data_IF_185485895199
#
_entry.id   IF_185485895199
#
_cell.length_a   1.000
_cell.length_b   1.000
_cell.length_c   1.000
_cell.angle_alpha   90.00
_cell.angle_beta   90.00
_cell.angle_gamma   90.00
#
_symmetry.space_group_name_H-M   'P 1'
#
loop_
_entity.id
_entity.type
_entity.pdbx_description
1 polymer ?
#
# COMPACT_ATOMS: atom_id res chain seq x y z
N UNK A 1 43.98 59.17 30.02
CA UNK A 1 45.71 58.51 29.85
C UNK A 1 45.45 57.10 29.60
N UNK A 2 46.21 56.68 28.65
CA UNK A 2 46.61 55.61 28.59
C UNK A 2 48.09 55.17 29.55
N UNK A 3 48.36 54.08 29.84
CA UNK A 3 48.80 53.12 28.78
C UNK A 3 49.30 51.60 28.94
N UNK A 4 49.07 50.57 28.06
CA UNK A 4 50.46 49.61 28.19
C UNK A 4 50.40 48.72 28.96
N UNK A 5 50.46 47.55 28.51
CA UNK A 5 51.67 47.00 28.34
C UNK A 5 51.55 45.20 27.53
N UNK A 6 52.54 45.00 26.52
CA UNK A 6 52.50 43.95 25.80
C UNK A 6 53.42 42.85 26.18
N UNK A 7 52.70 41.69 25.91
CA UNK A 7 54.29 40.64 25.44
C UNK A 7 54.84 39.88 26.78
N UNK A 8 55.14 38.34 26.73
CA UNK A 8 55.66 37.47 25.96
C UNK A 8 55.52 36.15 26.56
N UNK A 9 55.46 35.01 25.94
CA UNK A 9 56.14 33.98 26.14
C UNK A 9 55.49 32.09 26.97
N UNK A 10 55.20 31.63 26.94
CA UNK A 10 55.73 30.36 25.41
C UNK A 10 55.59 29.01 26.14
N UNK A 11 55.44 28.02 24.94
CA UNK A 11 54.93 26.93 24.92
C UNK A 11 53.96 25.60 25.97
N UNK A 12 53.17 25.40 25.60
CA UNK A 12 52.89 23.78 25.39
C UNK A 12 51.68 23.44 25.76
N UNK A 13 52.01 21.95 24.50
CA UNK A 13 50.53 21.62 23.63
C UNK A 13 50.01 20.98 24.93
N UNK A 14 48.72 20.64 24.64
CA UNK A 14 47.99 19.26 25.04
C UNK A 14 46.33 19.45 24.00
N UNK A 15 46.34 18.07 23.38
CA UNK A 15 45.03 18.22 22.57
C UNK A 15 43.65 17.88 23.46
N UNK A 16 42.87 18.28 22.75
CA UNK A 16 41.22 17.26 23.03
C UNK A 16 39.62 18.12 23.20
N UNK A 17 38.95 17.66 22.42
CA UNK A 17 37.64 18.13 22.02
C UNK A 17 37.26 19.61 22.07
N UNK A 18 37.36 18.88 20.38
CA UNK A 18 35.85 19.93 19.50
C UNK A 18 35.20 18.89 19.67
N UNK A 19 33.55 19.11 20.66
CA UNK A 19 32.45 18.55 20.20
C UNK A 19 31.98 18.34 18.64
N UNK A 20 32.25 17.56 18.12
CA UNK A 20 31.36 17.70 16.84
C UNK A 20 30.21 17.26 17.27
N UNK A 21 29.41 18.00 17.06
CA UNK A 21 27.60 18.34 17.00
C UNK A 21 27.26 16.72 15.88
N UNK A 22 27.08 15.77 15.97
CA UNK A 22 26.11 15.07 15.32
C UNK A 22 24.77 15.62 15.69
N UNK A 23 24.22 15.91 14.15
CA UNK A 23 23.10 15.69 14.07
C UNK A 23 22.61 14.35 14.03
N UNK A 24 22.42 13.54 15.69
CA UNK A 24 21.75 12.28 15.35
C UNK A 24 20.35 12.97 15.05
N UNK A 25 19.98 12.71 13.82
CA UNK A 25 18.66 12.79 13.24
C UNK A 25 18.02 11.01 13.35
N UNK A 26 17.75 10.56 14.60
CA UNK A 26 16.84 8.82 14.79
C UNK A 26 15.89 9.77 15.37
N UNK A 27 14.89 10.05 14.52
CA UNK A 27 13.61 10.16 15.29
C UNK A 27 12.62 9.99 14.39
N UNK A 28 12.11 8.74 14.20
CA UNK A 28 11.01 8.19 14.23
C UNK A 28 10.84 6.86 15.00
N UNK A 29 9.84 6.73 16.17
CA UNK A 29 8.67 5.69 16.40
C UNK A 29 7.25 6.19 16.29
N UNK A 30 6.43 5.47 16.00
CA UNK A 30 5.01 5.78 15.57
C UNK A 30 4.60 4.29 14.92
N UNK A 31 4.61 4.02 16.32
CA UNK A 31 4.11 2.42 16.03
C UNK A 31 2.38 2.18 16.29
N UNK A 32 1.55 1.03 15.21
CA UNK A 32 1.20 -0.66 15.66
C UNK A 32 -0.40 -1.24 15.10
N UNK A 33 0.28 -2.38 14.83
CA UNK A 33 -0.62 -3.84 14.07
C UNK A 33 0.49 -4.93 15.07
N UNK A 34 0.13 -6.26 15.23
CA UNK A 34 0.49 -7.58 15.85
C UNK A 34 1.98 -7.96 15.31
N UNK A 35 2.16 -6.94 14.00
CA UNK A 35 3.29 -7.88 13.14
C UNK A 35 4.55 -7.05 13.89
N UNK A 36 5.30 -7.68 13.89
CA UNK A 36 6.92 -7.10 14.36
C UNK A 36 7.30 -7.56 16.08
N UNK A 37 6.17 -7.18 16.51
CA UNK A 37 6.38 -7.58 18.43
C UNK A 37 7.04 -8.50 18.57
N UNK A 38 7.90 -8.51 19.57
CA UNK A 38 7.86 -9.70 20.11
C UNK A 38 7.41 -10.92 21.10
N UNK A 39 7.30 -11.52 21.21
CA UNK A 39 6.48 -12.96 22.13
C UNK A 39 6.00 -12.65 22.96
N UNK A 40 6.52 -11.51 24.05
CA UNK A 40 6.34 -11.06 25.02
C UNK A 40 5.48 -9.79 25.21
N UNK A 41 5.64 -9.11 24.16
CA UNK A 41 4.33 -8.13 23.93
C UNK A 41 3.79 -8.52 23.63
N UNK A 42 3.65 -9.32 22.48
CA UNK A 42 2.17 -10.63 21.96
C UNK A 42 1.25 -11.07 23.29
N UNK A 43 1.94 -11.87 23.91
CA UNK A 43 1.59 -12.11 25.56
C UNK A 43 1.18 -11.26 26.12
N UNK A 44 0.81 -9.90 26.45
CA UNK A 44 0.70 -8.84 26.78
C UNK A 44 -0.48 -7.88 26.41
N UNK A 45 -0.68 -8.00 24.93
CA UNK A 45 -1.53 -6.82 24.11
C UNK A 45 -3.06 -8.11 23.71
N UNK A 46 -2.47 -9.20 23.26
CA UNK A 46 -3.59 -10.55 22.84
C UNK A 46 -4.74 -10.32 23.53
N UNK A 47 -4.39 -10.94 25.00
CA UNK A 47 -5.50 -10.71 26.10
C UNK A 47 -6.56 -9.58 26.14
N UNK A 48 -5.95 -8.51 25.99
CA UNK A 48 -6.82 -7.20 26.00
C UNK A 48 -7.46 -7.19 24.44
N UNK A 49 -7.51 -7.72 23.40
CA UNK A 49 -8.37 -7.55 22.39
C UNK A 49 -9.25 -8.61 22.25
N UNK A 50 -10.36 -7.55 21.68
CA UNK A 50 -11.24 -8.32 21.23
C UNK A 50 -11.63 -9.45 20.06
N UNK A 51 -11.32 -10.38 20.40
CA UNK A 51 -10.82 -11.48 19.86
C UNK A 51 -12.19 -12.05 18.65
N UNK A 52 -12.13 -12.36 17.55
CA UNK A 52 -12.49 -12.57 17.11
C UNK A 52 -12.48 -13.62 15.48
N UNK A 53 -13.10 -14.65 15.25
CA UNK A 53 -12.81 -15.72 14.19
C UNK A 53 -12.89 -15.09 12.81
N UNK A 54 -11.97 -15.35 12.29
CA UNK A 54 -11.40 -14.56 10.80
C UNK A 54 -12.92 -14.91 10.07
N UNK A 55 -13.39 -14.09 9.04
CA UNK A 55 -14.73 -13.97 8.09
C UNK A 55 -14.28 -14.97 7.14
N UNK A 56 -15.57 -15.59 6.28
CA UNK A 56 -15.12 -16.08 5.37
C UNK A 56 -14.87 -15.18 4.17
N UNK A 57 -14.02 -15.41 2.87
CA UNK A 57 -14.15 -14.47 1.72
C UNK A 57 -15.18 -14.78 1.00
N UNK A 58 -16.06 -13.05 1.16
CA UNK A 58 -17.12 -12.93 0.46
C UNK A 58 -17.27 -13.74 -1.22
N UNK A 59 -17.99 -14.58 -1.37
CA UNK A 59 -18.62 -15.02 -2.53
C UNK A 59 -18.73 -14.20 -4.14
N UNK A 60 -18.14 -14.27 -5.28
CA UNK A 60 -18.11 -13.80 -6.62
C UNK A 60 -19.56 -12.99 -6.78
N UNK A 61 -20.14 -11.88 -7.06
CA UNK A 61 -21.38 -10.66 -7.49
C UNK A 61 -22.28 -12.02 -8.46
N UNK A 62 -23.38 -12.41 -7.46
CA UNK A 62 -24.42 -13.09 -8.67
C UNK A 62 -24.79 -12.27 -9.72
N UNK A 63 -25.18 -10.90 -9.61
CA UNK A 63 -24.86 -9.57 -10.48
C UNK A 63 -23.76 -9.02 -10.79
N UNK A 64 -23.27 -9.15 -11.79
CA UNK A 64 -21.71 -8.46 -12.00
C UNK A 64 -21.56 -7.93 -13.18
N UNK A 65 -23.14 -6.91 -14.00
CA UNK A 65 -22.57 -6.50 -14.93
C UNK A 65 -22.95 -4.84 -14.37
N UNK A 66 -23.13 -3.99 -15.51
CA UNK A 66 -22.68 -2.49 -14.50
C UNK A 66 -23.46 -2.27 -14.50
N UNK A 67 -23.78 -1.28 -13.56
CA UNK A 67 -25.09 -0.43 -12.09
C UNK A 67 -24.34 0.69 -11.81
N UNK A 68 -25.32 1.99 -11.56
CA UNK A 68 -25.34 2.76 -10.96
C UNK A 68 -24.82 2.54 -9.24
N UNK A 69 -23.51 3.07 -9.34
CA UNK A 69 -22.86 3.15 -7.69
C UNK A 69 -22.46 4.20 -6.97
N UNK A 70 -22.69 5.60 -7.94
CA UNK A 70 -23.33 6.41 -6.94
C UNK A 70 -24.97 6.96 -6.79
N UNK A 71 -25.32 6.08 -6.14
CA UNK A 71 -26.88 5.73 -5.85
C UNK A 71 -27.34 7.02 -4.65
N UNK A 72 -28.66 6.35 -4.47
CA UNK A 72 -29.22 6.74 -2.87
C UNK A 72 -28.51 6.31 -1.77
N UNK A 73 -28.53 5.29 -2.17
CA UNK A 73 -27.95 3.90 -0.66
C UNK A 73 -26.18 4.39 -0.37
N UNK A 74 -25.97 5.01 -1.28
CA UNK A 74 -24.20 5.28 -1.26
C UNK A 74 -23.74 6.79 -1.78
N UNK A 75 -24.57 7.59 -1.01
CA UNK A 75 -24.46 9.15 -1.12
C UNK A 75 -22.67 9.39 -0.67
N UNK A 76 -21.90 10.34 -1.45
CA UNK A 76 -20.59 10.42 -1.17
C UNK A 76 -21.21 11.47 0.03
N UNK A 77 -20.05 11.70 1.20
CA UNK A 77 -20.08 12.83 2.35
C UNK A 77 -18.86 13.21 2.60
N UNK A 78 -18.58 14.40 3.10
CA UNK A 78 -17.22 14.91 3.76
C UNK A 78 -16.80 14.00 4.61
N UNK A 79 -15.48 14.15 5.33
CA UNK A 79 -14.67 13.18 6.34
C UNK A 79 -15.19 14.48 7.56
N UNK A 80 -15.56 13.45 8.48
CA UNK A 80 -15.90 13.56 9.89
C UNK A 80 -14.23 13.43 10.56
N UNK A 81 -14.58 13.73 11.55
CA UNK A 81 -13.10 13.83 12.99
C UNK A 81 -13.37 12.01 12.87
N UNK A 82 -11.73 11.86 12.96
CA UNK A 82 -11.30 10.67 12.69
C UNK A 82 -11.94 9.47 11.95
N UNK A 83 -12.31 10.19 10.68
CA UNK A 83 -12.25 9.08 9.61
C UNK A 83 -11.02 9.34 9.05
N UNK A 84 -10.61 7.79 8.26
CA UNK A 84 -9.28 7.66 8.54
C UNK A 84 -9.23 7.21 6.54
N UNK A 85 -8.08 7.63 5.86
CA UNK A 85 -8.21 7.41 4.50
C UNK A 85 -6.64 7.53 4.19
N UNK A 86 -6.31 6.93 3.19
CA UNK A 86 -4.49 6.31 3.08
C UNK A 86 -4.52 6.37 1.51
N UNK A 87 -3.32 5.92 1.31
CA UNK A 87 -2.68 5.82 -0.22
C UNK A 87 -3.67 5.00 -1.25
N UNK A 88 -4.58 4.23 -1.20
CA UNK A 88 -5.38 4.23 -2.18
C UNK A 88 -6.71 4.48 -2.67
N UNK A 89 -6.63 4.98 -3.66
CA UNK A 89 -8.10 6.33 -3.76
C UNK A 89 -9.24 5.30 -3.98
N UNK A 90 -8.81 3.92 -4.40
CA UNK A 90 -9.98 2.78 -4.60
C UNK A 90 -11.04 3.16 -3.16
N UNK A 91 -10.38 2.55 -2.16
CA UNK A 91 -10.65 2.34 -1.16
C UNK A 91 -10.78 3.35 -0.30
N UNK A 92 -10.38 4.95 -0.42
CA UNK A 92 -10.87 5.86 -0.02
C UNK A 92 -12.31 6.17 -0.53
N UNK A 93 -12.52 6.09 -1.88
CA UNK A 93 -14.05 6.60 -2.43
C UNK A 93 -14.71 5.51 -1.76
N UNK A 94 -14.59 4.19 -1.41
CA UNK A 94 -15.79 3.35 -1.31
C UNK A 94 -16.00 4.09 0.67
N UNK A 95 -15.28 3.91 0.90
CA UNK A 95 -15.35 4.27 2.29
C UNK A 95 -16.51 5.80 2.18
N UNK A 96 -15.91 6.66 1.52
CA UNK A 96 -16.63 8.42 0.97
C UNK A 96 -17.97 8.22 0.75
N UNK A 97 -18.47 6.56 0.26
CA UNK A 97 -19.09 6.33 -0.18
C UNK A 97 -20.38 5.94 0.23
N UNK A 98 -19.77 5.10 1.62
CA UNK A 98 -20.52 3.95 2.78
C UNK A 98 -20.20 2.17 1.77
N UNK A 99 -19.48 2.43 0.99
CA UNK A 99 -19.56 0.78 0.65
C UNK A 99 -18.87 -0.06 2.05
N UNK A 100 -17.34 0.84 2.30
CA UNK A 100 -17.22 0.75 3.39
C UNK A 100 -17.30 1.27 4.58
N UNK A 101 -16.81 0.71 5.90
CA UNK A 101 -17.60 1.74 7.20
C UNK A 101 -16.48 3.38 6.96
N UNK A 102 -17.35 4.18 6.74
CA UNK A 102 -16.85 5.55 6.63
C UNK A 102 -15.61 5.85 7.40
N UNK A 103 -15.68 5.77 8.58
CA UNK A 103 -14.36 5.79 9.70
C UNK A 103 -13.16 5.27 8.83
N UNK A 104 -12.89 4.52 7.81
CA UNK A 104 -12.03 3.97 6.85
C UNK A 104 -11.62 2.65 7.89
N UNK A 105 -12.04 1.97 8.53
CA UNK A 105 -11.53 0.56 9.41
C UNK A 105 -12.51 -0.55 8.76
N UNK A 106 -12.23 -1.89 8.11
CA UNK A 106 -12.79 -2.33 7.58
C UNK A 106 -12.18 -3.61 8.28
N UNK A 107 -13.48 -5.00 7.96
CA UNK A 107 -12.77 -6.41 7.89
C UNK A 107 -12.25 -6.70 6.49
N UNK A 108 -11.11 -7.73 6.30
CA UNK A 108 -11.20 -8.32 5.08
C UNK A 108 -12.23 -8.40 3.91
N UNK A 109 -13.76 -9.54 4.93
CA UNK A 109 -14.68 -9.82 4.19
C UNK A 109 -15.53 -7.82 3.25
N UNK A 110 -15.46 -6.99 4.26
CA UNK A 110 -16.09 -5.89 3.82
C UNK A 110 -15.43 -5.22 2.63
N UNK A 111 -13.77 -5.29 2.72
CA UNK A 111 -13.34 -4.64 1.80
C UNK A 111 -13.58 -5.40 0.44
N UNK A 112 -13.52 -6.74 0.50
CA UNK A 112 -13.71 -7.90 -0.58
C UNK A 112 -14.92 -7.86 -1.55
N UNK A 113 -16.09 -7.17 -0.41
CA UNK A 113 -17.16 -7.03 -0.87
C UNK A 113 -17.46 -5.71 -1.51
N UNK A 114 -16.19 -4.77 -0.60
CA UNK A 114 -17.05 -3.35 -1.21
C UNK A 114 -16.39 -3.22 -2.55
N UNK A 115 -15.42 -3.63 -2.79
CA UNK A 115 -14.44 -3.59 -4.18
C UNK A 115 -15.08 -4.17 -5.38
N UNK A 116 -15.62 -5.54 -5.09
CA UNK A 116 -16.52 -6.35 -6.01
C UNK A 116 -17.74 -5.21 -6.25
N UNK A 117 -18.46 -4.90 -5.25
CA UNK A 117 -19.69 -4.44 -5.66
C UNK A 117 -19.26 -2.11 -6.36
N UNK A 118 -18.31 -1.67 -5.62
CA UNK A 118 -18.51 -0.31 -6.06
C UNK A 118 -17.38 -0.36 -7.12
N UNK A 119 -16.56 -1.30 -7.64
CA UNK A 119 -15.79 -1.19 -8.87
C UNK A 119 -16.28 -2.60 -9.73
N UNK A 120 -16.42 -3.43 -9.42
CA UNK A 120 -16.95 -4.78 -9.85
C UNK A 120 -14.84 -5.29 -10.16
N UNK A 121 -14.27 -5.28 -9.49
CA UNK A 121 -12.94 -6.30 -9.03
C UNK A 121 -13.40 -7.79 -8.94
N UNK A 122 -12.47 -8.53 -9.78
CA UNK A 122 -12.71 -9.84 -10.13
C UNK A 122 -12.34 -10.55 -8.48
N UNK A 123 -12.98 -11.36 -8.37
CA UNK A 123 -12.88 -11.85 -6.94
C UNK A 123 -11.69 -12.49 -6.25
N UNK A 124 -10.70 -13.07 -7.65
CA UNK A 124 -9.19 -13.45 -7.35
C UNK A 124 -8.50 -12.20 -7.10
N UNK A 125 -8.62 -11.39 -7.65
CA UNK A 125 -7.89 -10.16 -7.55
C UNK A 125 -8.49 -9.02 -5.93
N UNK A 126 -9.70 -9.21 -5.48
CA UNK A 126 -10.04 -8.54 -4.45
C UNK A 126 -9.55 -9.50 -3.25
N UNK A 127 -9.43 -10.54 -3.41
CA UNK A 127 -8.91 -11.63 -2.27
C UNK A 127 -7.55 -11.56 -2.52
N UNK A 128 -6.82 -11.56 -3.30
CA UNK A 128 -4.88 -11.69 -2.83
C UNK A 128 -5.01 -10.00 -2.71
N UNK A 129 -5.58 -9.04 -2.92
CA UNK A 129 -4.48 -7.84 -2.46
C UNK A 129 -5.18 -7.61 -1.36
N UNK A 130 -6.91 -7.89 -0.94
CA UNK A 130 -6.73 -7.69 0.14
C UNK A 130 -6.31 -8.28 1.30
N UNK A 131 -6.08 -9.85 1.39
CA UNK A 131 -5.29 -10.75 2.23
C UNK A 131 -4.03 -10.37 2.35
N UNK A 132 -3.10 -9.91 1.35
CA UNK A 132 -1.71 -9.48 1.15
C UNK A 132 -1.80 -8.25 1.75
N UNK A 133 -2.85 -7.08 2.18
CA UNK A 133 -3.17 -6.02 2.58
C UNK A 133 -2.76 -6.66 4.20
N UNK A 134 -4.00 -7.30 4.32
CA UNK A 134 -4.19 -7.45 6.27
C UNK A 134 -3.36 -8.33 6.78
N UNK A 135 -2.36 -9.63 5.80
CA UNK A 135 -2.31 -9.96 6.71
C UNK A 135 -0.63 -9.13 7.35
N UNK A 136 -0.54 -8.30 6.84
CA UNK A 136 1.12 -7.11 7.07
C UNK A 136 0.09 -5.89 7.66
N UNK A 137 -1.00 -5.58 6.99
CA UNK A 137 -1.32 -4.11 7.96
C UNK A 137 -2.58 -4.14 8.71
N UNK A 138 -2.93 -5.19 9.06
CA UNK A 138 -4.12 -5.90 9.86
C UNK A 138 -3.71 -6.01 11.42
N UNK A 139 -4.92 -6.05 11.67
CA UNK A 139 -4.93 -6.56 12.76
C UNK A 139 -5.57 -8.54 12.90
N UNK A 140 -4.77 -8.68 12.79
CA UNK A 140 -5.43 -10.80 12.75
C UNK A 140 -6.80 -11.06 14.09
N UNK A 141 -6.11 -10.58 15.33
CA UNK A 141 -6.99 -10.82 16.38
C UNK A 141 -8.31 -10.53 15.96
N UNK A 142 -8.53 -9.02 15.42
CA UNK A 142 -9.68 -8.71 15.91
C UNK A 142 -10.13 -8.34 14.01
N UNK A 143 -9.50 -8.96 13.18
CA UNK A 143 -10.19 -8.66 11.78
C UNK A 143 -10.58 -7.58 11.55
N UNK A 144 -9.56 -6.57 11.63
CA UNK A 144 -9.67 -5.55 11.11
C UNK A 144 -7.96 -4.58 10.40
N UNK A 145 -8.47 -3.56 9.55
CA UNK A 145 -7.70 -3.22 8.88
C UNK A 145 -8.26 -1.69 8.82
N UNK A 146 -7.23 -0.80 8.71
CA UNK A 146 -7.03 0.47 8.85
C UNK A 146 -7.11 1.03 7.25
N UNK A 147 -7.80 1.30 6.15
CA UNK A 147 -7.27 2.02 4.97
C UNK A 147 -6.25 2.73 4.87
N UNK A 148 -5.84 3.69 5.73
CA UNK A 148 -4.97 4.80 6.09
C UNK A 148 -4.02 4.40 7.22
N UNK A 149 -3.73 5.67 7.87
CA UNK A 149 -2.47 5.27 8.59
C UNK A 149 -2.99 4.62 10.45
N UNK A 150 -2.51 4.24 11.03
CA UNK A 150 -2.40 3.65 12.16
C UNK A 150 -3.55 4.83 13.11
N UNK A 151 -4.89 3.73 13.63
CA UNK A 151 -5.34 4.09 14.81
C UNK A 151 -5.89 2.78 16.07
N UNK A 152 -6.67 3.24 17.04
CA UNK A 152 -7.00 2.69 18.07
C UNK A 152 -8.08 1.74 17.72
N UNK A 153 -8.56 1.97 16.51
CA UNK A 153 -10.30 1.28 15.96
C UNK A 153 -9.85 -0.42 15.37
N UNK A 154 -8.71 -0.80 15.23
CA UNK A 154 -8.13 -1.90 14.84
C UNK A 154 -7.65 -2.88 16.02
N UNK A 155 -7.88 -2.42 17.45
CA UNK A 155 -7.51 -2.79 18.32
C UNK A 155 -6.75 -1.78 19.68
N UNK A 156 -7.03 -1.60 20.48
CA UNK A 156 -6.52 -0.83 21.84
C UNK A 156 -4.83 -1.51 22.19
N UNK A 157 -4.14 -0.40 22.11
CA UNK A 157 -2.54 -0.30 22.05
C UNK A 157 -1.92 -0.12 23.53
N UNK A 158 -1.56 -1.24 24.07
CA UNK A 158 -0.91 -1.06 25.04
C UNK A 158 0.21 -0.60 25.90
N UNK A 159 0.58 0.11 25.50
CA UNK A 159 1.90 1.76 25.49
C UNK A 159 2.94 0.92 24.79
N UNK A 160 2.97 0.35 23.32
CA UNK A 160 4.13 -0.98 23.14
C UNK A 160 4.41 0.47 22.29
N UNK A 161 5.76 1.23 22.25
CA UNK A 161 6.59 1.60 21.38
C UNK A 161 7.32 1.31 20.16
N UNK A 162 6.94 0.01 19.96
CA UNK A 162 7.73 -0.88 18.78
C UNK A 162 6.67 -1.86 17.46
N UNK A 163 5.53 -1.44 17.88
CA UNK A 163 4.89 -2.15 16.62
C UNK A 163 5.09 -1.33 15.17
N UNK A 164 5.32 -1.89 14.17
CA UNK A 164 6.28 -1.31 13.01
C UNK A 164 4.76 -0.95 11.98
N UNK A 165 3.80 -1.92 12.17
CA UNK A 165 3.07 -1.82 10.89
C UNK A 165 1.81 -1.60 11.45
N UNK A 166 0.71 -0.18 10.68
CA UNK A 166 -0.60 -0.18 10.92
C UNK A 166 -1.62 0.40 10.13
N UNK A 167 -1.93 -0.18 9.15
CA UNK A 167 -2.82 -0.02 8.18
C UNK A 167 -2.11 0.21 6.99
N UNK A 168 -2.85 0.67 5.77
CA UNK A 168 -1.97 0.72 4.51
C UNK A 168 -0.97 2.27 4.38
N UNK A 169 -1.20 2.80 5.19
CA UNK A 169 0.08 3.88 5.25
C UNK A 169 1.37 3.01 5.51
N UNK A 170 1.12 2.18 5.95
CA UNK A 170 2.74 2.01 6.34
C UNK A 170 3.46 1.24 5.25
N UNK A 171 4.96 1.54 5.38
CA UNK A 171 5.98 1.68 3.86
C UNK A 171 6.40 -0.07 3.78
N UNK A 172 6.47 -0.13 2.84
CA UNK A 172 7.57 -1.10 2.47
C UNK A 172 7.16 -2.63 2.71
N UNK A 173 5.72 -3.14 3.39
CA UNK A 173 4.98 -3.83 3.66
C UNK A 173 4.14 -3.88 2.36
N UNK A 174 3.24 -3.32 2.26
CA UNK A 174 2.21 -3.06 0.43
C UNK A 174 2.30 -2.13 0.39
N UNK A 175 2.05 -0.81 0.89
CA UNK A 175 2.63 0.62 0.47
C UNK A 175 3.93 0.76 -0.44
N UNK A 176 4.17 1.33 -1.10
CA UNK A 176 6.12 1.59 -1.68
C UNK A 176 6.08 2.87 -2.37
N UNK A 177 7.06 2.61 -2.37
CA UNK A 177 7.94 3.79 -3.57
C UNK A 177 7.33 4.30 -4.73
N UNK A 178 7.66 4.82 -5.28
CA UNK A 178 7.48 5.32 -7.11
C UNK A 178 5.40 5.18 -7.38
N UNK A 179 4.58 5.82 -6.18
CA UNK A 179 3.09 6.12 -6.29
C UNK A 179 3.02 6.92 -7.32
N UNK A 180 1.86 7.19 -7.74
CA UNK A 180 1.51 8.04 -9.03
C UNK A 180 1.41 9.33 -8.47
N UNK A 181 0.57 9.38 -7.58
CA UNK A 181 -0.27 10.94 -6.90
C UNK A 181 0.41 10.55 -5.47
N UNK A 182 1.11 10.44 -5.02
CA UNK A 182 1.98 9.71 -3.45
C UNK A 182 2.88 9.92 -3.88
N UNK A 183 3.71 10.88 -2.32
CA UNK A 183 5.62 10.81 -2.83
C UNK A 183 5.81 9.87 -2.11
N UNK A 184 7.43 9.50 -2.57
CA UNK A 184 7.53 7.88 -1.48
C UNK A 184 7.64 8.57 -0.28
N UNK A 185 8.02 7.53 0.13
CA UNK A 185 8.15 7.70 2.09
C UNK A 185 9.03 8.28 2.74
N UNK A 186 10.29 8.36 2.16
CA UNK A 186 11.42 8.85 2.27
C UNK A 186 11.44 10.66 2.41
N UNK A 187 10.49 10.77 1.59
CA UNK A 187 10.53 12.35 1.65
C UNK A 187 9.50 12.75 2.74
N UNK A 188 8.41 11.96 3.41
CA UNK A 188 7.97 11.97 4.85
C UNK A 188 6.46 11.83 5.25
N UNK A 189 5.71 11.81 3.67
CA UNK A 189 4.36 11.53 3.00
C UNK A 189 4.20 11.28 2.09
N UNK A 190 3.77 9.61 2.58
CA UNK A 190 3.40 8.61 1.28
C UNK A 190 2.06 8.20 1.23
N UNK A 191 1.08 9.24 1.78
CA UNK A 191 -0.20 8.81 1.86
C UNK A 191 -1.24 10.01 1.30
N UNK A 192 -1.03 10.98 1.82
CA UNK A 192 -1.81 12.22 1.14
C UNK A 192 -1.73 12.37 -0.58
N UNK A 193 -2.38 12.79 -0.61
CA UNK A 193 -2.80 13.25 -2.35
C UNK A 193 -1.71 14.33 -2.74
N UNK A 194 -0.35 14.42 -3.61
CA UNK A 194 0.18 15.34 -4.05
C UNK A 194 0.22 15.99 -5.11
N UNK A 195 -0.42 17.00 -5.45
CA UNK A 195 -0.93 18.33 -6.32
C UNK A 195 0.05 18.14 -7.57
N UNK A 196 2.09 18.31 -6.86
CA UNK A 196 2.74 17.95 -8.01
C UNK A 196 2.77 16.83 -9.23
N UNK A 197 3.03 15.82 -8.34
CA UNK A 197 2.45 14.48 -8.71
C UNK A 197 1.03 14.34 -9.74
N UNK A 198 0.09 14.70 -9.47
CA UNK A 198 -1.35 14.48 -10.16
C UNK A 198 -0.96 15.70 -10.99
N UNK A 199 -0.25 16.65 -11.06
CA UNK A 199 0.01 17.69 -12.33
C UNK A 199 0.97 16.96 -13.46
N UNK A 200 1.88 15.87 -12.84
CA UNK A 200 2.65 14.86 -13.43
C UNK A 200 1.91 14.24 -14.40
N UNK A 201 0.85 14.01 -13.64
CA UNK A 201 -0.23 12.45 -14.45
C UNK A 201 -1.28 13.23 -15.38
N UNK A 202 -1.35 14.61 -15.12
CA UNK A 202 -1.89 15.49 -15.96
C UNK A 202 -1.52 15.72 -17.44
N UNK A 203 -0.14 16.03 -17.16
CA UNK A 203 1.01 16.01 -18.43
C UNK A 203 1.05 15.31 -19.36
N UNK A 204 1.18 14.06 -18.51
CA UNK A 204 1.57 12.62 -18.86
C UNK A 204 0.40 12.07 -20.11
N UNK A 205 -0.75 12.42 -19.31
CA UNK A 205 -2.09 12.08 -20.16
C UNK A 205 -2.39 13.24 -21.14
N UNK A 206 -1.77 14.24 -21.16
CA UNK A 206 -2.00 15.50 -22.43
C UNK A 206 -0.64 14.83 -23.58
N UNK A 207 0.35 15.09 -23.11
CA UNK A 207 1.22 14.44 -23.91
C UNK A 207 0.85 12.88 -24.78
N UNK A 208 0.51 11.77 -24.07
CA UNK A 208 0.68 10.33 -24.92
C UNK A 208 -0.41 10.20 -24.71
N UNK A 209 -2.03 10.53 -24.67
CA UNK A 209 -3.06 9.91 -24.25
C UNK A 209 -4.23 11.07 -24.91
N UNK A 210 -4.04 12.17 -25.40
CA UNK A 210 -4.83 13.26 -26.10
C UNK A 210 -5.23 13.51 -24.96
N UNK A 211 -5.23 13.56 -23.79
CA UNK A 211 -6.19 14.52 -22.68
C UNK A 211 -6.74 13.59 -21.54
N UNK A 212 -6.32 12.20 -22.08
CA UNK A 212 -7.39 10.77 -21.29
C UNK A 212 -5.73 10.17 -20.56
N UNK A 213 -6.00 9.87 -19.79
CA UNK A 213 -4.92 8.78 -18.78
C UNK A 213 -5.70 6.92 -19.28
N UNK A 214 -4.78 6.66 -20.08
CA UNK A 214 -4.91 5.23 -20.73
C UNK A 214 -3.70 4.32 -20.91
N UNK A 215 -3.87 3.40 -21.35
CA UNK A 215 -2.10 2.17 -21.30
C UNK A 215 -0.95 2.67 -21.23
N UNK A 216 -0.80 3.54 -22.56
CA UNK A 216 0.21 4.11 -22.97
C UNK A 216 0.74 4.92 -21.81
N UNK A 217 -0.19 5.36 -21.21
CA UNK A 217 0.31 7.15 -20.39
C UNK A 217 0.96 6.39 -19.38
N UNK A 218 -0.52 5.30 -18.83
CA UNK A 218 0.39 3.89 -17.68
C UNK A 218 1.61 4.03 -17.84
N UNK A 219 2.00 3.22 -18.89
CA UNK A 219 3.64 2.76 -19.55
C UNK A 219 4.80 3.35 -19.16
N UNK A 220 4.50 5.18 -20.07
CA UNK A 220 5.14 6.32 -19.96
C UNK A 220 5.32 6.71 -18.41
N UNK A 221 4.08 7.17 -17.78
CA UNK A 221 4.49 7.55 -16.44
C UNK A 221 4.76 6.64 -15.41
N UNK A 222 4.61 5.44 -15.23
CA UNK A 222 5.22 4.38 -14.34
C UNK A 222 7.05 4.52 -14.50
N UNK A 223 7.42 4.35 -15.68
CA UNK A 223 8.97 4.17 -16.06
C UNK A 223 9.42 5.94 -15.63
N UNK A 224 8.75 7.01 -15.77
CA UNK A 224 8.86 8.26 -15.54
C UNK A 224 9.28 8.16 -13.88
N UNK A 225 7.89 7.70 -13.19
CA UNK A 225 8.21 7.73 -11.75
C UNK A 225 9.62 6.78 -10.75
N UNK A 226 9.44 6.10 -11.65
CA UNK A 226 10.67 4.62 -10.96
C UNK A 226 11.92 5.49 -11.58
N UNK A 227 12.38 6.27 -12.58
CA UNK A 227 13.43 6.72 -13.16
C UNK A 227 13.66 8.42 -11.97
N UNK A 228 12.18 8.78 -11.18
CA UNK A 228 12.36 9.97 -10.51
C UNK A 228 13.24 9.20 -9.11
N UNK A 229 12.03 8.45 -8.47
CA UNK A 229 13.05 7.73 -7.74
C UNK A 229 14.28 7.65 -7.16
N UNK A 230 14.28 6.88 -8.48
CA UNK A 230 15.81 6.93 -8.68
C UNK A 230 17.11 7.57 -8.39
N UNK A 231 16.72 8.64 -9.08
CA UNK A 231 17.57 9.81 -9.22
C UNK A 231 17.24 10.78 -7.50
N UNK A 232 16.51 10.71 -6.98
CA UNK A 232 16.06 11.35 -6.16
C UNK A 232 15.83 10.84 -4.55
N UNK A 233 15.13 9.63 -4.38
CA UNK A 233 15.31 8.87 -3.06
C UNK A 233 16.39 7.60 -3.03
N UNK A 234 17.32 8.19 -2.10
CA UNK A 234 18.21 7.38 -1.78
C UNK A 234 18.30 5.78 -1.29
N UNK A 235 17.04 5.57 -0.76
CA UNK A 235 16.26 4.26 -0.27
C UNK A 235 15.45 3.93 -1.13
N UNK A 236 15.10 4.18 -2.59
CA UNK A 236 14.58 3.82 -3.23
C UNK A 236 14.25 2.24 -3.23
N UNK A 237 13.05 1.48 -2.94
CA UNK A 237 12.90 0.26 -3.22
C UNK A 237 11.86 -0.40 -4.00
N UNK A 238 12.21 -1.00 -5.10
CA UNK A 238 11.61 -1.30 -6.36
C UNK A 238 11.01 -3.04 -6.32
N UNK A 239 11.52 -4.03 -5.13
CA UNK A 239 11.50 -5.57 -5.13
C UNK A 239 9.74 -5.73 -4.75
N UNK A 240 9.47 -7.24 -4.73
CA UNK A 240 8.44 -7.78 -4.57
C UNK A 240 7.90 -7.30 -2.78
N UNK A 241 7.12 -7.17 -2.52
CA UNK A 241 5.46 -6.86 -3.81
C UNK A 241 5.06 -5.85 -4.16
N UNK A 242 6.34 -4.80 -4.18
CA UNK A 242 6.01 -3.21 -4.87
C UNK A 242 5.86 -3.39 -5.89
N UNK A 243 6.84 -4.17 -6.57
CA UNK A 243 7.28 -4.37 -8.23
C UNK A 243 5.67 -4.59 -8.56
N UNK A 244 5.28 -5.52 -8.34
CA UNK A 244 3.93 -5.94 -8.90
C UNK A 244 3.36 -5.07 -9.10
N UNK A 245 2.70 -4.62 -7.21
CA UNK A 245 1.77 -3.67 -7.09
C UNK A 245 1.66 -2.20 -7.85
N UNK A 246 2.89 -1.95 -7.98
CA UNK A 246 3.30 -0.77 -9.34
C UNK A 246 2.61 -0.71 -10.43
N UNK A 247 2.95 -1.80 -11.20
CA UNK A 247 2.54 -1.49 -12.34
C UNK A 247 0.77 -2.24 -12.30
N UNK A 248 0.34 -2.97 -11.26
CA UNK A 248 -1.00 -3.48 -11.43
C UNK A 248 -1.77 -2.02 -10.70
N UNK A 249 -1.38 -1.61 -10.22
CA UNK A 249 -2.05 0.26 -10.03
C UNK A 249 -2.14 1.03 -10.74
N UNK A 250 -1.37 0.90 -11.59
CA UNK A 250 -1.31 1.54 -12.99
C UNK A 250 -2.11 1.43 -14.32
N UNK A 251 -2.61 0.07 -14.04
CA UNK A 251 -3.89 -0.38 -14.99
C UNK A 251 -5.39 -0.13 -13.97
N UNK A 252 -5.36 0.39 -12.77
CA UNK A 252 -7.09 0.40 -12.60
C UNK A 252 -7.33 2.01 -12.43
N UNK A 253 -6.58 2.91 -12.53
CA UNK A 253 -7.62 4.23 -12.98
C UNK A 253 -8.69 3.85 -14.30
N UNK A 254 -8.17 2.84 -15.46
CA UNK A 254 -8.57 2.49 -16.98
C UNK A 254 -9.72 1.62 -16.46
N UNK A 255 -9.61 0.85 -15.51
CA UNK A 255 -10.48 -0.52 -15.41
C UNK A 255 -11.14 -0.44 -14.56
N UNK A 256 -11.08 0.67 -13.68
CA UNK A 256 -12.17 0.62 -12.13
C UNK A 256 -12.95 2.55 -11.81
N UNK A 257 -11.81 3.03 -13.13
CA UNK A 257 -12.21 4.57 -12.79
C UNK A 257 -12.61 5.07 -14.03
N UNK A 258 -12.86 4.51 -14.83
CA UNK A 258 -13.78 4.79 -16.42
C UNK A 258 -15.44 4.25 -15.79
N UNK A 259 -15.89 4.98 -16.45
CA UNK A 259 -17.92 4.79 -16.31
C UNK A 259 -17.98 3.57 -17.46
N UNK A 260 -18.45 2.42 -16.66
CA UNK A 260 -18.66 1.00 -17.48
C UNK A 260 -19.81 1.30 -18.96
N UNK A 261 -20.21 2.39 -18.90
CA UNK A 261 -21.07 2.70 -20.19
C UNK A 261 -20.05 3.27 -21.31
N UNK A 262 -18.58 3.71 -21.16
CA UNK A 262 -18.33 4.00 -21.56
C UNK A 262 -16.78 2.73 -22.85
N UNK A 263 -17.07 2.61 -24.15
CA UNK A 263 -16.54 1.57 -24.70
C UNK A 263 -14.86 1.73 -24.56
N UNK A 264 -14.58 3.20 -24.92
CA UNK A 264 -13.23 3.62 -24.78
C UNK A 264 -11.87 3.41 -24.25
N UNK A 265 -12.40 2.92 -22.78
CA UNK A 265 -12.15 2.62 -21.52
C UNK A 265 -10.51 3.71 -21.27
N UNK A 266 -10.91 5.05 -21.58
CA UNK A 266 -10.14 6.11 -20.98
C UNK A 266 -10.25 6.70 -20.05
N UNK A 267 -9.83 7.48 -18.93
CA UNK A 267 -10.10 7.89 -17.73
C UNK A 267 -9.81 9.48 -18.18
N UNK A 268 -11.03 10.45 -18.10
CA UNK A 268 -10.79 12.04 -18.09
C UNK A 268 -10.19 12.33 -17.01
N UNK A 269 -9.14 13.07 -16.94
CA UNK A 269 -8.91 14.37 -15.68
C UNK A 269 -9.67 14.47 -14.93
N UNK A 270 -11.36 14.93 -15.24
CA UNK A 270 -12.09 15.71 -14.05
C UNK A 270 -12.35 14.35 -13.62
N UNK A 271 -12.73 12.91 -14.17
CA UNK A 271 -12.82 12.02 -13.14
C UNK A 271 -11.71 11.59 -12.22
N UNK A 272 -10.83 12.05 -12.88
CA UNK A 272 -9.12 11.55 -12.25
C UNK A 272 -8.99 12.11 -10.92
N UNK A 273 -9.31 13.40 -10.81
CA UNK A 273 -9.81 14.16 -10.13
C UNK A 273 -10.50 14.13 -9.19
N UNK A 274 -11.50 13.69 -9.04
CA UNK A 274 -12.55 13.08 -8.11
C UNK A 274 -12.11 11.85 -7.47
N UNK A 275 -11.37 11.32 -7.70
CA UNK A 275 -11.32 9.83 -7.50
C UNK A 275 -9.81 10.14 -6.59
N UNK A 276 -8.78 10.37 -6.85
CA UNK A 276 -7.49 10.73 -6.74
C UNK A 276 -7.00 11.81 -5.29
N UNK A 277 -7.92 12.90 -5.38
CA UNK A 277 -7.79 13.79 -4.18
C UNK A 277 -9.44 13.96 -3.95
N UNK A 278 -10.75 13.52 -4.39
CA UNK A 278 -11.69 14.11 -3.68
C UNK A 278 -12.25 12.46 -2.71
N UNK A 279 -11.74 11.87 -3.50
CA UNK A 279 -12.18 10.33 -2.48
C UNK A 279 -14.04 9.75 -3.37
N UNK A 280 -14.21 10.31 -4.69
CA UNK A 280 -15.68 10.50 -5.18
C UNK A 280 -15.51 9.84 -6.53
N UNK A 281 -16.71 9.22 -5.99
CA UNK A 281 -17.54 8.77 -7.44
C UNK A 281 -18.16 10.18 -8.43
N UNK A 282 -17.99 10.05 -10.00
CA UNK A 282 -18.79 10.90 -10.92
C UNK A 282 -20.08 10.90 -10.51
N UNK A 283 -20.71 11.66 -10.42
CA UNK A 283 -22.40 11.89 -10.83
C UNK A 283 -22.92 10.45 -11.91
N UNK A 284 -23.67 9.76 -11.54
CA UNK A 284 -24.33 9.15 -12.56
C UNK A 284 -22.85 8.10 -12.61
N UNK A 285 -22.23 7.76 -11.90
CA UNK A 285 -21.07 6.67 -12.20
C UNK A 285 -21.60 5.33 -12.64
N UNK A 286 -21.35 4.51 -13.46
CA UNK A 286 -21.66 2.81 -13.46
C UNK A 286 -20.54 2.51 -13.20
N UNK A 287 -20.57 1.33 -12.16
CA UNK A 287 -19.22 0.44 -12.15
C UNK A 287 -18.61 -0.30 -13.83
N UNK A 288 -17.54 -1.08 -13.86
CA UNK A 288 -17.42 -1.54 -15.06
C UNK A 288 -18.63 -2.75 -14.94
N UNK A 289 -18.54 -3.42 -16.71
CA UNK A 289 -19.58 -3.71 -17.26
C UNK A 289 -19.39 -5.27 -16.78
N UNK A 290 -18.20 -5.65 -16.61
CA UNK A 290 -17.86 -6.92 -16.03
C UNK A 290 -17.15 -7.13 -14.91
N UNK A 291 -16.60 -8.46 -14.04
CA UNK A 291 -15.63 -8.17 -13.42
C UNK A 291 -14.20 -8.17 -13.86
N UNK A 292 -12.95 -7.58 -13.08
CA UNK A 292 -12.26 -7.21 -13.85
C UNK A 292 -10.95 -7.17 -12.81
N UNK A 293 -9.73 -7.43 -12.93
CA UNK A 293 -8.38 -7.35 -12.43
C UNK A 293 -7.42 -6.27 -13.10
N UNK A 294 -5.99 -6.35 -13.07
CA UNK A 294 -5.22 -5.44 -13.58
C UNK A 294 -5.27 -5.99 -15.38
N UNK A 295 -6.52 -6.09 -16.00
CA UNK A 295 -6.20 -6.26 -17.31
C UNK A 295 -5.07 -5.18 -18.16
N UNK A 296 -4.43 -5.75 -18.89
CA UNK A 296 -3.57 -4.82 -19.79
C UNK A 296 -1.71 -4.96 -18.89
N UNK A 297 -1.64 -5.65 -17.98
CA UNK A 297 -0.84 -5.37 -16.97
C UNK A 297 0.68 -5.30 -17.53
N UNK A 298 0.71 -6.26 -18.43
CA UNK A 298 1.94 -6.75 -19.03
C UNK A 298 2.56 -6.05 -20.26
N UNK A 299 1.80 -5.12 -20.59
CA UNK A 299 1.93 -3.41 -21.64
C UNK A 299 3.13 -3.03 -20.88
N UNK A 300 2.67 -2.58 -19.40
CA UNK A 300 3.17 -1.68 -18.62
C UNK A 300 4.82 -1.96 -18.97
N UNK A 301 5.16 -3.02 -17.83
CA UNK A 301 6.77 -3.88 -18.32
C UNK A 301 7.22 -4.14 -19.19
N UNK A 302 6.70 -4.28 -20.32
CA UNK A 302 7.34 -4.96 -21.35
C UNK A 302 8.12 -3.35 -22.66
N UNK A 303 6.59 -2.49 -22.20
CA UNK A 303 7.54 -1.33 -22.96
C UNK A 303 8.80 -0.46 -22.28
N UNK A 304 8.56 -0.65 -21.30
CA UNK A 304 9.45 -0.01 -20.11
C UNK A 304 10.32 -1.01 -19.39
N UNK A 305 11.52 -1.92 -19.70
CA UNK A 305 11.55 -3.12 -18.81
C UNK A 305 12.88 -2.59 -17.82
N UNK A 306 12.59 -2.91 -16.84
CA UNK A 306 13.41 -2.79 -15.20
C UNK A 306 13.13 -4.09 -14.47
N UNK A 307 14.71 -4.35 -14.05
CA UNK A 307 14.48 -5.52 -13.20
C UNK A 307 14.29 -5.07 -11.52
N UNK A 308 13.73 -5.56 -10.67
CA UNK A 308 13.09 -5.50 -9.27
C UNK A 308 14.94 -5.06 -8.33
N UNK A 309 14.53 -4.24 -7.78
CA UNK A 309 15.84 -3.92 -7.37
C UNK A 309 15.59 -2.74 -6.49
N UNK A 310 16.58 -2.23 -5.72
CA UNK A 310 17.33 -0.80 -5.16
C UNK A 310 17.80 -0.13 -5.47
N UNK A 311 18.06 1.56 -4.52
CA UNK A 311 18.87 1.81 -4.67
C UNK A 311 19.52 1.46 -3.60
N UNK A 312 21.05 1.35 -3.48
CA UNK A 312 21.57 1.19 -2.86
C UNK A 312 22.97 1.42 -2.25
N UNK A 313 23.48 2.44 -2.81
CA UNK A 313 24.39 3.35 -1.78
C UNK A 313 24.24 4.80 -2.28
N UNK A 314 22.68 5.39 -2.04
CA UNK A 314 22.63 6.65 -2.46
C UNK A 314 21.67 7.07 -3.98
N UNK A 315 21.35 8.08 -4.37
CA UNK A 315 20.80 8.15 -5.52
C UNK A 315 21.84 7.68 -6.57
N UNK A 316 20.84 7.57 -7.82
CA UNK A 316 21.44 6.87 -8.87
C UNK A 316 22.54 5.71 -8.93
N UNK A 317 21.99 4.68 -7.53
CA UNK A 317 22.67 3.44 -7.36
C UNK A 317 22.07 2.47 -7.58
N UNK A 318 20.88 2.15 -8.65
CA UNK A 318 19.88 1.03 -8.40
C UNK A 318 20.45 -0.26 -9.07
N UNK A 319 20.42 -0.60 -7.99
CA UNK A 319 21.16 -2.40 -8.33
C UNK A 319 19.71 -3.54 -8.83
N UNK A 320 19.74 -4.28 -9.56
CA UNK A 320 18.97 -5.48 -9.65
C UNK A 320 18.81 -6.37 -8.12
N UNK A 321 17.73 -6.76 -8.15
CA UNK A 321 17.98 -8.00 -6.68
C UNK A 321 17.42 -9.59 -7.66
N UNK A 322 18.43 -9.98 -7.51
CA UNK A 322 17.82 -11.57 -8.48
C UNK A 322 17.29 -12.55 -7.76
N UNK A 323 17.09 -11.96 -6.28
CA UNK A 323 16.14 -12.90 -5.35
C UNK A 323 14.41 -12.39 -5.27
N UNK A 324 14.38 -11.47 -5.88
CA UNK A 324 12.99 -10.67 -5.47
C UNK A 324 12.15 -11.69 -6.79
N UNK A 325 10.79 -11.45 -6.65
CA UNK A 325 10.21 -11.94 -7.55
C UNK A 325 9.70 -11.11 -8.79
N UNK A 326 9.51 -11.87 -9.89
CA UNK A 326 9.00 -10.63 -10.85
C UNK A 326 8.14 -11.63 -12.18
N UNK A 327 7.07 -11.06 -13.34
CA UNK A 327 6.30 -11.47 -13.78
C UNK A 327 6.46 -12.47 -14.08
N UNK A 328 7.73 -13.47 -14.26
CA UNK A 328 7.78 -15.08 -14.62
C UNK A 328 8.11 -15.91 -13.80
N UNK A 329 7.99 -15.19 -12.42
CA UNK A 329 8.13 -16.24 -11.26
C UNK A 329 7.02 -15.77 -10.07
N UNK A 330 5.93 -15.70 -10.62
CA UNK A 330 4.37 -15.43 -9.69
C UNK A 330 3.97 -16.27 -8.65
N UNK A 331 4.52 -17.31 -8.87
CA UNK A 331 4.54 -18.68 -7.15
C UNK A 331 5.74 -18.23 -6.36
N UNK A 332 6.88 -17.68 -7.02
CA UNK A 332 7.71 -17.13 -5.94
C UNK A 332 7.65 -15.89 -5.60
N UNK A 333 6.57 -14.99 -5.99
CA UNK A 333 5.97 -13.83 -5.28
C UNK A 333 4.97 -14.21 -4.11
N UNK A 334 4.19 -15.04 -3.93
CA UNK A 334 3.13 -16.04 -3.17
C UNK A 334 3.95 -16.50 -2.43
N UNK A 335 5.26 -17.45 -2.39
CA UNK A 335 6.05 -18.20 -1.48
C UNK A 335 7.06 -17.49 -0.30
N UNK A 336 7.54 -15.73 -0.86
CA UNK A 336 8.50 -15.21 -0.73
C UNK A 336 7.59 -14.02 0.22
N UNK A 337 6.38 -14.08 0.00
CA UNK A 337 5.63 -12.92 0.80
C UNK A 337 5.09 -14.16 2.13
N UNK A 338 4.60 -15.28 2.14
CA UNK A 338 4.25 -15.84 2.86
C UNK A 338 5.33 -16.44 4.15
N UNK A 339 6.31 -16.97 3.46
CA UNK A 339 7.84 -17.67 4.04
C UNK A 339 8.42 -16.33 4.91
N UNK A 340 8.64 -15.62 4.06
CA UNK A 340 9.53 -14.20 3.92
C UNK A 340 8.94 -13.02 4.97
N UNK A 341 8.41 -12.70 4.61
CA UNK A 341 7.08 -11.22 5.11
C UNK A 341 6.42 -11.19 5.66
N UNK A 342 5.09 -12.26 5.76
CA UNK A 342 4.61 -12.77 6.82
C UNK A 342 5.46 -13.49 7.91
N UNK A 343 6.10 -14.65 8.05
CA UNK A 343 6.85 -15.06 8.43
C UNK A 343 7.97 -13.78 9.37
N UNK A 344 8.48 -13.06 8.72
CA UNK A 344 9.08 -12.53 9.63
C UNK A 344 8.55 -11.58 11.03
N UNK A 345 7.53 -10.90 10.71
CA UNK A 345 6.31 -10.28 11.01
C UNK A 345 5.78 -11.08 12.11
N UNK A 346 5.49 -12.44 11.88
CA UNK A 346 5.18 -13.12 13.20
C UNK A 346 5.83 -14.72 13.15
N UNK A 347 6.99 -14.32 13.90
CA UNK A 347 8.19 -15.50 13.18
C UNK A 347 7.57 -16.81 14.72
N UNK A 348 6.97 -16.48 15.42
CA UNK A 348 6.43 -17.71 16.31
C UNK A 348 4.73 -16.98 16.94
N UNK A 349 4.27 -17.14 16.56
CA UNK A 349 2.52 -17.02 16.71
C UNK A 349 2.29 -18.34 17.67
N UNK A 350 1.48 -18.13 18.22
CA UNK A 350 1.07 -18.45 19.43
C UNK A 350 -0.52 -18.58 19.62
N UNK A 351 -1.58 -19.74 20.14
CA UNK A 351 -3.20 -19.60 20.59
C UNK A 351 -3.87 -18.67 19.74
N UNK A 352 -4.52 -17.53 19.60
CA UNK A 352 -5.47 -17.31 18.88
C UNK A 352 -4.80 -16.65 17.88
N UNK A 353 -3.51 -15.65 18.17
CA UNK A 353 -3.27 -15.61 16.53
C UNK A 353 -2.47 -16.53 15.80
N UNK A 354 -2.13 -17.55 16.35
CA UNK A 354 -1.68 -18.67 15.30
C UNK A 354 -2.70 -19.24 14.52
N UNK A 355 -4.02 -19.72 15.35
CA UNK A 355 -5.09 -19.72 15.02
C UNK A 355 -5.97 -19.30 13.83
N UNK A 356 -5.86 -17.69 13.85
CA UNK A 356 -6.27 -16.67 12.64
C UNK A 356 -5.14 -16.55 11.64
N UNK A 357 -4.18 -15.95 11.84
CA UNK A 357 -2.70 -16.11 10.59
C UNK A 357 -2.97 -17.68 9.57
N UNK A 358 -3.23 -18.77 10.66
CA UNK A 358 -3.44 -20.00 9.61
C UNK A 358 -4.72 -19.75 8.80
N UNK A 359 -5.95 -19.42 9.45
CA UNK A 359 -7.24 -19.33 8.79
C UNK A 359 -7.34 -17.93 7.68
N UNK A 360 -6.52 -16.55 7.77
CA UNK A 360 -6.02 -15.73 7.20
C UNK A 360 -5.25 -16.02 5.50
N UNK A 361 -4.21 -16.94 6.08
CA UNK A 361 -3.10 -17.72 4.96
C UNK A 361 -4.04 -18.69 4.14
N UNK A 362 -5.17 -19.45 4.42
CA UNK A 362 -6.27 -20.27 3.59
C UNK A 362 -6.86 -19.19 2.89
N UNK A 363 -7.05 -18.12 3.16
CA UNK A 363 -8.04 -17.01 2.71
C UNK A 363 -7.74 -16.42 2.05
N UNK A 364 -6.29 -16.32 2.15
CA UNK A 364 -5.45 -15.87 0.70
C UNK A 364 -5.09 -16.46 -0.16
N UNK A 365 -4.59 -18.01 -0.37
CA UNK A 365 -4.27 -18.47 -0.95
C UNK A 365 -5.41 -18.87 -2.34
N UNK A 366 -6.66 -18.92 -2.66
CA UNK A 366 -7.55 -18.86 -3.53
C UNK A 366 -7.01 -17.49 -4.50
N UNK A 367 -6.36 -16.52 -4.18
CA UNK A 367 -6.15 -15.32 -4.93
C UNK A 367 -4.49 -15.27 -5.28
N UNK A 368 -3.84 -16.31 -5.48
CA UNK A 368 -2.61 -16.60 -5.90
C UNK A 368 -2.73 -16.15 -7.42
N UNK A 369 -1.69 -14.97 -7.99
CA UNK A 369 -2.24 -15.11 -9.29
C UNK A 369 -0.86 -15.98 -10.48
N UNK A 370 -1.65 -15.97 -11.08
CA UNK A 370 -1.39 -17.28 -12.07
C UNK A 370 -2.32 -18.56 -11.98
N UNK A 371 -3.03 -18.76 -10.52
CA UNK A 371 -3.62 -19.55 -10.33
C UNK A 371 -2.47 -21.05 -9.46
N UNK A 372 -3.38 -21.62 -8.51
CA UNK A 372 -2.88 -22.97 -7.80
C UNK A 372 -2.55 -23.99 -8.42
N UNK A 373 -2.38 -24.22 -9.41
CA UNK A 373 -1.87 -25.41 -10.22
C UNK A 373 -0.73 -25.62 -10.17
N UNK A 374 0.44 -24.82 -10.01
CA UNK A 374 1.82 -24.55 -10.06
C UNK A 374 2.11 -24.35 -8.94
N UNK A 375 1.25 -23.72 -7.83
CA UNK A 375 2.01 -23.01 -7.08
C UNK A 375 1.06 -23.74 -5.41
N UNK A 376 1.75 -24.39 -4.86
CA UNK A 376 1.15 -25.36 -3.84
C UNK A 376 0.80 -24.50 -2.64
N UNK A 377 -0.25 -24.42 -2.02
CA UNK A 377 -0.41 -24.09 -0.42
C UNK A 377 0.81 -24.65 0.37
N UNK A 378 1.48 -23.29 1.14
CA UNK A 378 2.65 -23.38 1.96
C UNK A 378 1.79 -23.21 3.65
N UNK A 379 2.17 -23.86 4.02
CA UNK A 379 1.47 -23.46 5.99
C UNK A 379 2.37 -23.35 6.90
N UNK A 380 3.11 -22.04 6.72
CA UNK A 380 4.02 -21.80 7.87
C UNK A 380 4.16 -21.75 9.20
N UNK A 381 2.64 -21.78 9.67
CA UNK A 381 2.20 -22.23 11.07
C UNK A 381 2.05 -23.73 11.29
N UNK A 382 2.00 -24.33 10.35
CA UNK A 382 1.06 -25.71 10.21
C UNK A 382 -0.48 -25.47 9.50
N UNK A 383 -1.46 -26.56 9.80
CA UNK A 383 -2.74 -26.77 9.58
C UNK A 383 -3.42 -26.65 10.97
N UNK A 384 -4.68 -26.01 10.59
CA UNK A 384 -5.42 -26.63 12.22
C UNK A 384 -6.66 -27.79 11.93
#
# INVERSE_FOLDING_TARGET
MAPFNSSLTLFAFLAGMSLSIFPAVTAFPAHASLGGLSERELDKIIPTLNAVLPGKVPPPLKFNGTKLVYDKAHPWQPLRPGDIRGVCPGLNTLASHGYLPRNGIATPAQIIAAVQEGFNMEPETATFVTYAAFLVDGNPVTDLLSIGGKTKGTGLDPDSEEASVAGLNTHAVFEGDSSMTRADAFFGDNHSFNQTLFDQFVDYSNRYGGGYYNLTVAAKLRAQLIKQSIATNPKFEFTSPRFFTAYAESTFPINFFVDGRNPVRALSMTNATLFFRDSKFPKDFWRAAAPIGPKGIQHIPEEYPIKAGRNANGVNTYTADPTSADFSSLCLLYTNFVNQTVKSLYPNPKGILRRNLIINLRNFYPGVPGGTANCPEIFPYGKL
#
